data_IF_378544676253
#
_entry.id   IF_378544676253
#
_cell.length_a   1.000
_cell.length_b   1.000
_cell.length_c   1.000
_cell.angle_alpha   90.00
_cell.angle_beta   90.00
_cell.angle_gamma   90.00
#
_symmetry.space_group_name_H-M   'P 1'
#
loop_
_entity.id
_entity.type
_entity.pdbx_description
1 polymer ?
#
# COMPACT_ATOMS: atom_id res chain seq x y z
N UNK A 1 10.54 6.82 -31.74
CA UNK A 1 11.31 5.75 -30.62
C UNK A 1 9.84 5.82 -29.63
N UNK A 2 8.85 4.54 -30.00
CA UNK A 2 7.50 4.46 -29.02
C UNK A 2 8.14 3.90 -27.44
N UNK A 3 8.28 4.89 -26.81
CA UNK A 3 8.86 5.19 -25.07
C UNK A 3 7.30 4.66 -24.23
N UNK A 4 7.27 3.38 -23.70
CA UNK A 4 6.07 2.85 -23.34
C UNK A 4 6.66 2.99 -21.91
N UNK A 5 6.33 4.16 -21.45
CA UNK A 5 5.96 4.66 -20.02
C UNK A 5 4.72 4.08 -19.16
N UNK A 6 5.41 3.36 -18.02
CA UNK A 6 4.18 2.88 -16.99
C UNK A 6 3.61 3.03 -15.74
N UNK A 7 2.98 3.71 -15.28
CA UNK A 7 3.18 4.60 -14.31
C UNK A 7 2.29 3.51 -12.80
N UNK A 8 2.93 2.76 -12.02
CA UNK A 8 2.68 2.43 -10.82
C UNK A 8 1.84 3.28 -9.85
N UNK A 9 0.21 2.60 -10.01
CA UNK A 9 -0.31 3.77 -8.82
C UNK A 9 -1.30 2.51 -7.93
N UNK A 10 -1.19 2.64 -6.65
CA UNK A 10 -1.95 2.36 -5.94
C UNK A 10 -2.36 3.02 -4.23
N UNK A 11 -2.59 2.53 -3.32
CA UNK A 11 -2.26 3.22 -2.33
C UNK A 11 -1.89 3.09 -1.26
N UNK A 12 -1.34 3.17 0.08
CA UNK A 12 -0.76 3.21 0.69
C UNK A 12 -0.64 1.23 1.29
N UNK A 13 0.19 0.52 1.44
CA UNK A 13 0.36 -0.63 1.70
C UNK A 13 -0.43 -1.55 0.44
N UNK A 14 -0.49 -1.31 -0.80
CA UNK A 14 -1.22 -2.02 -2.05
C UNK A 14 -0.38 -2.77 -2.20
N UNK A 15 0.75 -2.89 -2.18
CA UNK A 15 1.94 -4.32 -2.20
C UNK A 15 2.58 -3.90 -3.72
N UNK A 16 3.06 -2.73 -4.16
CA UNK A 16 3.71 -2.08 -5.06
C UNK A 16 5.04 -2.33 -4.63
N UNK A 17 5.64 -1.82 -3.94
CA UNK A 17 7.20 -2.68 -3.35
C UNK A 17 7.48 -4.07 -3.28
N UNK A 18 6.75 -5.01 -3.18
CA UNK A 18 6.29 -6.20 -2.93
C UNK A 18 6.70 -6.92 -4.59
N UNK A 19 5.75 -6.21 -5.54
CA UNK A 19 5.11 -6.62 -6.68
C UNK A 19 6.00 -6.47 -7.55
N UNK A 20 7.67 -4.96 -7.34
CA UNK A 20 8.99 -4.56 -7.84
C UNK A 20 9.90 -5.77 -7.81
N UNK A 21 9.76 -5.77 -6.51
CA UNK A 21 10.97 -6.96 -5.43
C UNK A 21 10.47 -8.51 -6.40
N UNK A 22 9.63 -9.07 -6.72
CA UNK A 22 8.82 -9.71 -7.36
C UNK A 22 9.44 -9.91 -8.79
N UNK A 23 8.72 -8.80 -9.82
CA UNK A 23 9.31 -8.64 -10.96
C UNK A 23 10.61 -8.59 -10.94
N UNK A 24 11.85 -7.99 -10.27
CA UNK A 24 12.98 -7.76 -10.38
C UNK A 24 13.34 -9.22 -10.46
N UNK A 25 13.15 -10.23 -9.96
CA UNK A 25 13.30 -11.71 -9.37
C UNK A 25 13.24 -12.13 -10.86
N UNK A 26 11.81 -12.25 -11.54
CA UNK A 26 11.62 -12.85 -12.70
C UNK A 26 12.19 -12.14 -14.25
N UNK A 27 12.84 -10.53 -14.23
CA UNK A 27 13.61 -10.05 -15.20
C UNK A 27 15.32 -10.79 -14.67
N UNK A 28 15.82 -10.42 -13.40
CA UNK A 28 16.77 -11.35 -13.38
C UNK A 28 17.05 -13.04 -14.17
N UNK A 29 15.69 -13.43 -13.56
CA UNK A 29 15.92 -15.08 -14.30
C UNK A 29 15.67 -14.95 -15.50
N UNK A 30 15.15 -14.12 -16.04
CA UNK A 30 15.02 -14.32 -17.87
C UNK A 30 13.63 -14.98 -18.13
N UNK A 31 12.29 -14.67 -16.78
CA UNK A 31 11.38 -15.35 -16.94
C UNK A 31 9.83 -14.59 -17.15
N UNK A 32 9.09 -15.23 -17.93
CA UNK A 32 7.99 -14.58 -18.20
C UNK A 32 7.35 -14.54 -19.59
N UNK A 33 6.97 -13.35 -19.46
CA UNK A 33 6.10 -12.95 -21.79
C UNK A 33 6.86 -11.47 -21.24
N UNK A 34 7.09 -10.93 -20.64
CA UNK A 34 8.05 -9.96 -20.47
C UNK A 34 9.34 -10.32 -19.99
N UNK A 35 10.38 -9.20 -21.05
CA UNK A 35 11.61 -9.67 -20.41
C UNK A 35 12.47 -8.44 -20.29
N UNK A 36 13.33 -8.55 -19.43
CA UNK A 36 14.42 -7.05 -19.49
C UNK A 36 15.48 -7.53 -20.15
N UNK A 37 16.45 -6.74 -20.71
CA UNK A 37 17.70 -6.92 -22.08
C UNK A 37 18.79 -6.53 -20.55
N UNK A 38 18.57 -5.50 -20.07
CA UNK A 38 19.74 -4.58 -19.28
C UNK A 38 18.90 -4.50 -18.12
N UNK A 39 19.58 -5.08 -17.13
CA UNK A 39 19.21 -4.36 -15.81
C UNK A 39 19.89 -3.11 -15.88
N UNK A 40 19.36 -2.37 -14.90
CA UNK A 40 20.12 -0.65 -14.95
C UNK A 40 21.04 -0.88 -13.42
N UNK A 41 21.80 -0.34 -13.52
CA UNK A 41 23.14 -0.94 -12.44
C UNK A 41 22.41 -0.10 -10.67
N UNK A 42 21.79 1.30 -10.93
CA UNK A 42 21.49 1.66 -9.73
C UNK A 42 20.00 1.82 -9.13
N UNK A 43 19.81 0.36 -8.21
CA UNK A 43 18.78 -0.14 -8.18
C UNK A 43 18.23 -0.18 -6.69
N UNK A 44 19.30 0.14 -5.74
CA UNK A 44 19.55 0.22 -4.19
C UNK A 44 17.89 -0.24 -3.22
N UNK A 45 16.95 0.65 -3.87
CA UNK A 45 15.77 0.23 -3.39
C UNK A 45 15.34 -0.95 -3.68
N UNK A 46 15.04 -1.60 -5.26
CA UNK A 46 15.17 -2.63 -5.03
C UNK A 46 15.70 -3.92 -4.77
N UNK A 47 16.61 -4.01 -4.65
CA UNK A 47 17.80 -4.81 -4.22
C UNK A 47 17.54 -4.63 -2.50
N UNK A 48 17.07 -3.81 -2.26
CA UNK A 48 16.36 -3.65 -0.65
C UNK A 48 15.24 -4.13 -0.41
N UNK A 49 14.34 -4.58 -1.43
CA UNK A 49 13.15 -5.01 -1.09
C UNK A 49 12.85 -6.42 -1.70
N UNK A 50 14.28 -6.81 -2.78
CA UNK A 50 14.22 -8.19 -2.91
C UNK A 50 14.58 -9.12 -1.77
N UNK A 51 15.91 -8.24 -0.84
CA UNK A 51 15.92 -8.87 0.27
C UNK A 51 15.21 -9.16 1.32
N UNK A 52 14.11 -8.43 1.41
CA UNK A 52 13.14 -9.12 2.29
C UNK A 52 12.59 -9.81 1.51
N UNK A 53 12.69 -9.94 0.41
CA UNK A 53 11.63 -11.38 0.13
C UNK A 53 12.51 -12.17 -0.38
N UNK A 54 13.89 -12.46 -0.15
CA UNK A 54 14.61 -13.75 0.04
C UNK A 54 15.19 -13.60 1.20
N UNK A 55 14.79 -12.76 2.43
CA UNK A 55 14.79 -12.95 3.96
C UNK A 55 13.26 -13.96 4.18
N UNK A 56 12.47 -13.98 3.27
CA UNK A 56 10.89 -14.92 3.33
C UNK A 56 10.06 -13.53 4.33
N UNK A 57 10.20 -12.51 4.18
CA UNK A 57 9.64 -11.54 4.37
C UNK A 57 9.00 -10.65 3.75
N UNK A 58 8.06 -10.03 4.01
CA UNK A 58 7.32 -8.83 3.24
C UNK A 58 8.06 -7.68 3.21
N UNK A 59 8.71 -7.02 2.23
CA UNK A 59 8.75 -5.72 2.53
C UNK A 59 8.55 -4.48 3.04
N UNK A 60 9.01 -4.08 4.17
CA UNK A 60 8.08 -2.55 4.80
C UNK A 60 7.28 -1.64 3.50
N UNK A 61 6.70 -0.95 4.58
CA UNK A 61 5.89 0.00 3.77
C UNK A 61 7.18 1.07 3.92
N UNK A 62 7.46 1.71 2.38
CA UNK A 62 8.46 2.51 1.91
C UNK A 62 8.27 3.59 2.69
N UNK A 63 9.20 4.08 3.56
CA UNK A 63 9.88 5.19 4.58
C UNK A 63 9.43 6.22 3.66
N UNK A 64 8.49 7.05 4.25
CA UNK A 64 7.47 8.60 3.81
C UNK A 64 8.87 9.56 3.62
N UNK A 65 10.08 9.50 4.66
CA UNK A 65 11.07 10.61 4.52
C UNK A 65 11.93 10.55 3.36
N UNK A 66 11.21 10.75 2.16
CA UNK A 66 12.67 11.20 1.05
C UNK A 66 11.69 12.60 0.87
N UNK A 67 12.42 13.64 1.36
CA UNK A 67 12.09 15.08 0.54
C UNK A 67 11.72 14.96 -0.90
N UNK A 68 10.99 15.78 -1.56
CA UNK A 68 11.20 16.01 -3.05
C UNK A 68 11.82 15.75 -3.63
N UNK A 69 12.87 15.74 -3.87
CA UNK A 69 14.01 15.38 -4.39
C UNK A 69 15.32 13.85 -4.35
N UNK A 70 14.15 13.43 -3.86
CA UNK A 70 14.67 11.60 -3.20
C UNK A 70 14.19 10.97 -4.65
N UNK A 71 13.28 11.44 -5.42
CA UNK A 71 12.28 10.17 -6.51
C UNK A 71 13.67 9.05 -7.54
N UNK A 72 13.37 7.83 -7.51
CA UNK A 72 14.22 6.72 -7.54
C UNK A 72 13.64 6.53 -9.22
N UNK A 73 12.86 7.19 -9.88
CA UNK A 73 12.63 6.47 -11.18
C UNK A 73 13.38 5.50 -11.89
N UNK A 74 13.47 4.70 -12.15
CA UNK A 74 14.00 3.51 -13.12
C UNK A 74 13.51 3.58 -14.45
N UNK A 75 14.83 2.91 -15.10
CA UNK A 75 13.99 2.94 -16.78
C UNK A 75 14.51 1.61 -16.56
N UNK A 76 13.71 0.89 -17.64
CA UNK A 76 14.11 -1.03 -18.07
C UNK A 76 14.21 -0.94 -19.33
N UNK A 77 15.04 -1.23 -20.15
CA UNK A 77 14.34 -1.38 -21.70
C UNK A 77 13.97 -2.92 -22.20
N UNK A 78 13.04 -3.18 -22.05
CA UNK A 78 12.15 -4.78 -21.69
C UNK A 78 11.20 -4.66 -23.05
N UNK A 79 11.08 -6.45 -23.08
CA UNK A 79 11.27 -6.59 -24.68
C UNK A 79 9.60 -7.94 -24.44
N UNK A 80 8.86 -7.91 -25.04
CA UNK A 80 7.36 -8.68 -25.20
C UNK A 80 7.70 -10.06 -25.72
N UNK A 81 7.01 -10.56 -25.98
CA UNK A 81 6.89 -11.97 -26.91
C UNK A 81 7.97 -13.11 -26.38
N UNK A 82 7.88 -12.88 -25.21
CA UNK A 82 8.92 -13.96 -24.14
C UNK A 82 10.51 -13.63 -24.78
N UNK A 83 10.87 -11.66 -24.68
CA UNK A 83 11.95 -11.04 -25.01
C UNK A 83 12.69 -11.19 -26.58
N UNK A 84 11.48 -11.77 -27.49
CA UNK A 84 11.71 -11.21 -28.86
C UNK A 84 11.30 -10.32 -29.46
N UNK A 85 10.17 -9.29 -28.85
CA UNK A 85 9.29 -8.42 -29.48
C UNK A 85 10.12 -6.83 -29.20
N UNK A 86 9.69 -6.28 -29.47
CA UNK A 86 10.08 -4.82 -30.00
C UNK A 86 10.73 -4.36 -28.69
N UNK A 87 12.04 -3.59 -28.33
CA UNK A 87 12.22 -3.08 -27.31
C UNK A 87 11.53 -1.54 -27.03
N UNK A 88 10.79 -1.67 -25.77
CA UNK A 88 10.18 -0.74 -25.21
C UNK A 88 11.06 -0.04 -23.60
N UNK A 89 11.26 1.05 -23.73
CA UNK A 89 11.40 1.59 -22.58
C UNK A 89 10.18 2.03 -21.28
N UNK A 90 10.51 0.85 -20.02
CA UNK A 90 9.83 1.29 -19.38
C UNK A 90 10.09 2.09 -17.90
N UNK A 91 9.41 2.95 -18.06
CA UNK A 91 10.07 3.69 -16.67
C UNK A 91 8.67 3.51 -15.41
N UNK A 92 9.06 3.67 -14.52
CA UNK A 92 8.48 3.23 -13.40
C UNK A 92 8.72 4.63 -12.54
N UNK A 93 7.62 5.46 -12.46
CA UNK A 93 8.21 6.15 -11.35
C UNK A 93 7.47 5.82 -10.42
N UNK A 94 8.73 6.57 -9.27
CA UNK A 94 8.65 5.98 -7.79
C UNK A 94 7.83 6.87 -7.53
N UNK A 95 6.76 6.89 -7.47
CA UNK A 95 5.51 7.59 -6.48
C UNK A 95 4.49 6.60 -5.67
N UNK A 96 5.26 7.22 -4.21
CA UNK A 96 4.65 6.62 -2.86
C UNK A 96 3.08 7.07 -2.92
N UNK A 97 2.13 5.63 -2.11
CA UNK A 97 0.96 5.91 -2.01
C UNK A 97 0.29 7.11 -1.09
N UNK A 98 1.52 7.50 -0.58
CA UNK A 98 0.91 8.67 0.32
C UNK A 98 0.62 10.17 -0.87
N UNK A 99 1.57 10.31 -1.63
CA UNK A 99 1.23 11.52 -2.41
C UNK A 99 -0.27 11.15 -3.09
N UNK A 100 -0.37 9.79 -3.45
CA UNK A 100 -2.03 9.94 -3.81
C UNK A 100 -2.98 9.91 -2.85
N UNK A 101 -2.93 9.64 -1.38
CA UNK A 101 -3.77 9.71 -1.03
C UNK A 101 -3.87 11.60 -0.58
N UNK A 102 -2.98 11.93 -0.91
CA UNK A 102 -2.61 13.80 -0.56
C UNK A 102 -3.86 13.96 -1.73
N UNK A 103 -3.01 13.42 -2.97
CA UNK A 103 -4.10 14.34 -4.09
C UNK A 103 -5.16 13.95 -3.97
N UNK A 104 -6.03 12.69 -3.90
CA UNK A 104 -7.84 12.54 -3.12
C UNK A 104 -8.17 13.12 -2.56
N UNK A 105 -7.14 13.24 -1.17
CA UNK A 105 -7.92 14.67 -0.09
C UNK A 105 -8.10 16.23 -0.79
N UNK A 106 -7.17 16.36 -1.19
CA UNK A 106 -6.58 18.00 -1.86
C UNK A 106 -7.47 18.03 -2.97
N UNK A 107 -7.64 16.96 -4.09
CA UNK A 107 -8.00 17.11 -5.46
C UNK A 107 -6.65 18.00 -6.52
N UNK A 108 -5.70 17.67 -5.68
CA UNK A 108 -4.96 18.97 -6.15
C UNK A 108 -3.51 17.18 -6.73
N UNK A 109 -3.26 17.45 -7.46
CA UNK A 109 -1.97 16.85 -8.61
C UNK A 109 -0.98 17.52 -8.41
N UNK A 110 0.34 16.99 -8.25
CA UNK A 110 1.73 17.75 -8.32
C UNK A 110 1.87 17.59 -9.76
N UNK A 111 2.56 19.01 -10.33
CA UNK A 111 2.92 18.91 -11.61
C UNK A 111 3.57 18.31 -12.36
N UNK A 112 5.02 17.40 -11.87
CA UNK A 112 5.58 16.45 -12.00
C UNK A 112 4.93 15.23 -12.44
N UNK A 113 3.80 15.15 -11.56
CA UNK A 113 2.77 13.70 -11.77
C UNK A 113 2.07 13.95 -12.75
N UNK A 114 1.30 15.01 -13.27
CA UNK A 114 0.78 15.46 -14.44
C UNK A 114 1.68 14.95 -15.64
N UNK A 115 2.61 15.40 -15.89
CA UNK A 115 3.51 15.46 -16.67
C UNK A 115 3.84 13.73 -17.17
N UNK A 116 4.46 12.96 -15.89
CA UNK A 116 4.55 11.50 -16.04
C UNK A 116 3.00 11.22 -16.14
N UNK A 117 1.68 11.10 -16.09
CA UNK A 117 0.58 10.76 -16.36
C UNK A 117 0.52 11.08 -17.80
N UNK A 118 0.74 12.11 -18.15
CA UNK A 118 0.75 12.95 -19.52
C UNK A 118 1.54 12.06 -20.96
N UNK A 119 2.80 11.87 -20.64
CA UNK A 119 3.35 10.93 -21.22
C UNK A 119 3.69 9.47 -20.90
N UNK A 120 2.98 8.54 -20.27
CA UNK A 120 2.38 7.54 -20.17
C UNK A 120 0.90 6.86 -20.84
N UNK A 121 1.38 6.01 -21.87
CA UNK A 121 0.39 5.62 -22.16
C UNK A 121 -0.38 4.06 -21.71
N UNK A 122 -0.17 3.51 -20.51
CA UNK A 122 -0.69 3.00 -19.66
C UNK A 122 -0.35 2.89 -18.58
N UNK A 123 -0.88 2.12 -17.05
CA UNK A 123 -0.41 2.03 -15.61
C UNK A 123 -1.40 0.93 -15.67
N UNK A 124 -0.87 0.71 -14.19
CA UNK A 124 -0.90 -0.44 -13.29
C UNK A 124 -1.68 0.00 -12.12
N UNK A 125 -3.00 -0.20 -11.77
CA UNK A 125 -3.48 0.31 -9.90
C UNK A 125 -3.79 -0.89 -9.72
N UNK A 126 -2.88 -1.21 -8.55
CA UNK A 126 -3.50 -1.64 -8.16
C UNK A 126 -4.22 -1.76 -6.43
N UNK A 127 -4.25 -2.73 -6.51
CA UNK A 127 -6.23 -3.12 -5.01
C UNK A 127 -5.35 -4.05 -4.06
N UNK A 128 -5.39 -3.97 -2.79
CA UNK A 128 -5.09 -4.90 -1.83
C UNK A 128 -6.25 -5.49 -1.12
N UNK A 129 -6.17 -6.52 -1.58
CA UNK A 129 -7.16 -7.38 -0.76
C UNK A 129 -7.06 -7.34 0.46
N UNK A 130 -8.05 -7.36 1.34
CA UNK A 130 -8.06 -7.25 3.02
C UNK A 130 -7.17 -6.43 3.53
N UNK A 131 -6.99 -5.37 3.21
CA UNK A 131 -6.28 -4.16 3.71
C UNK A 131 -6.83 -3.40 4.52
N UNK A 132 -6.24 -2.89 5.83
CA UNK A 132 -7.01 -2.23 6.65
C UNK A 132 -7.44 -0.66 6.19
N UNK A 133 -6.62 -0.63 5.06
CA UNK A 133 -6.65 1.08 4.19
C UNK A 133 -7.67 0.81 3.70
N UNK A 134 -8.66 -0.10 3.33
CA UNK A 134 -9.27 -0.36 2.43
C UNK A 134 -10.81 0.14 3.03
N UNK A 135 -10.82 1.22 4.17
CA UNK A 135 -12.44 1.77 4.73
C UNK A 135 -13.48 1.41 3.90
N UNK A 136 -14.34 0.50 4.10
CA UNK A 136 -15.63 0.10 3.33
C UNK A 136 -16.47 1.60 4.22
N UNK A 137 -17.29 2.13 3.22
CA UNK A 137 -18.38 2.91 3.55
C UNK A 137 -19.03 2.90 4.63
N UNK A 138 -19.96 3.70 5.48
CA UNK A 138 -20.35 2.93 6.63
C UNK A 138 -21.90 2.45 5.52
N UNK A 139 -22.34 1.06 5.76
CA UNK A 139 -23.21 0.49 5.50
C UNK A 139 -24.39 1.00 6.84
N UNK A 140 -24.95 1.74 6.04
CA UNK A 140 -26.25 2.26 6.88
C UNK A 140 -26.87 1.06 7.79
N UNK A 141 -27.15 -0.09 6.93
CA UNK A 141 -27.58 -1.42 7.64
C UNK A 141 -26.99 -2.19 8.35
N UNK A 142 -25.92 -2.21 8.60
CA UNK A 142 -24.96 -2.34 10.03
C UNK A 142 -24.90 -1.61 10.93
N UNK A 143 -24.65 0.02 10.28
CA UNK A 143 -25.09 0.88 11.03
C UNK A 143 -26.36 1.21 11.66
N UNK A 144 -27.47 0.11 11.70
CA UNK A 144 -28.53 0.44 12.59
C UNK A 144 -28.13 -0.41 14.04
N UNK A 145 -27.33 -1.42 14.11
CA UNK A 145 -27.12 -1.59 15.69
C UNK A 145 -26.45 -0.09 16.26
N UNK A 146 -25.41 0.37 15.36
CA UNK A 146 -24.74 1.49 16.43
C UNK A 146 -25.54 2.73 15.99
N UNK A 147 -26.84 2.82 15.83
CA UNK A 147 -28.00 4.16 15.60
C UNK A 147 -29.03 3.18 16.62
N UNK A 148 -29.35 2.31 16.91
CA UNK A 148 -30.08 1.73 17.92
C UNK A 148 -29.22 1.82 19.31
N UNK A 149 -28.11 2.42 19.70
CA UNK A 149 -27.81 2.20 20.92
C UNK A 149 -28.17 3.76 21.23
N UNK A 150 -28.52 4.64 21.15
CA UNK A 150 -29.00 5.77 21.84
C UNK A 150 -30.53 6.05 22.06
N UNK A 151 -31.37 5.02 22.56
CA UNK A 151 -32.27 5.46 23.14
C UNK A 151 -32.20 4.81 24.69
N UNK A 152 -31.70 5.89 25.79
CA UNK A 152 -31.57 5.72 27.20
C UNK A 152 -30.65 5.17 27.78
N UNK A 153 -29.61 5.73 28.28
CA UNK A 153 -29.45 5.54 29.72
C UNK A 153 -27.80 6.17 29.76
N UNK A 154 -27.77 7.31 30.41
CA UNK A 154 -26.58 8.07 30.89
C UNK A 154 -26.57 6.97 32.22
N UNK A 155 -25.31 6.32 32.07
CA UNK A 155 -24.72 5.18 33.48
C UNK A 155 -23.58 5.24 33.14
N UNK A 156 -22.48 5.24 33.85
CA UNK A 156 -21.36 4.98 33.85
C UNK A 156 -20.99 3.64 33.35
N UNK A 157 -20.25 3.01 33.52
CA UNK A 157 -19.22 1.46 33.32
C UNK A 157 -19.89 0.42 32.38
N UNK A 158 -19.30 0.53 31.20
CA UNK A 158 -18.70 -0.82 30.36
C UNK A 158 -17.13 -0.73 30.01
N UNK A 159 -17.01 -1.92 30.59
CA UNK A 159 -15.42 -2.95 30.86
C UNK A 159 -14.51 -2.39 29.49
N UNK A 160 -13.33 -2.26 30.14
CA UNK A 160 -11.98 -2.38 29.12
C UNK A 160 -12.21 -3.47 28.27
N UNK A 161 -13.03 -3.75 26.95
CA UNK A 161 -12.13 -5.06 26.43
C UNK A 161 -11.18 -4.15 25.13
N UNK A 162 -10.02 -4.26 25.86
CA UNK A 162 -8.94 -4.37 24.87
C UNK A 162 -8.37 -4.85 23.94
N UNK A 163 -8.94 -4.33 22.81
CA UNK A 163 -8.08 -4.92 21.21
C UNK A 163 -7.02 -4.34 21.12
N UNK A 164 -6.29 -4.29 21.69
CA UNK A 164 -4.44 -4.03 21.73
C UNK A 164 -3.75 -5.03 20.33
N UNK A 165 -4.28 -5.34 19.31
CA UNK A 165 -4.02 -6.54 18.35
C UNK A 165 -2.46 -5.30 17.77
N UNK A 166 -1.55 -5.81 18.12
CA UNK A 166 -0.39 -5.77 17.28
C UNK A 166 0.47 -4.96 17.08
N UNK A 167 1.14 -4.34 17.93
CA UNK A 167 2.01 -3.26 18.28
C UNK A 167 3.26 -4.23 19.20
N UNK A 168 2.91 -5.04 20.01
CA UNK A 168 3.85 -5.40 20.76
C UNK A 168 4.91 -6.97 20.62
N UNK A 169 4.98 -7.55 20.28
CA UNK A 169 5.12 -9.02 19.31
C UNK A 169 7.09 -9.03 18.54
N UNK A 170 8.07 -9.61 19.27
CA UNK A 170 9.33 -9.63 18.43
C UNK A 170 8.90 -10.44 17.01
N UNK A 171 10.29 -10.71 16.28
CA UNK A 171 10.39 -11.39 15.19
C UNK A 171 10.25 -12.81 15.45
N UNK A 172 10.21 -13.51 16.92
CA UNK A 172 9.63 -15.14 17.39
C UNK A 172 8.35 -15.34 18.00
N UNK A 173 7.79 -13.72 17.95
CA UNK A 173 6.00 -14.07 18.52
C UNK A 173 6.03 -13.50 19.65
N UNK A 174 6.60 -13.75 20.81
CA UNK A 174 6.83 -13.44 22.41
C UNK A 174 6.98 -11.82 22.47
N UNK A 175 6.11 -11.55 23.82
CA UNK A 175 5.74 -9.59 23.88
C UNK A 175 6.95 -9.09 24.40
N UNK A 176 7.08 -7.77 23.65
CA UNK A 176 7.88 -7.15 23.97
C UNK A 176 8.27 -6.14 25.45
N UNK A 177 9.07 -6.72 26.82
CA UNK A 177 9.36 -6.17 27.63
C UNK A 177 9.77 -4.56 26.76
N UNK A 178 8.71 -3.90 27.26
CA UNK A 178 9.39 -2.65 27.71
C UNK A 178 10.15 -1.94 28.44
N UNK A 179 11.48 -2.17 28.35
CA UNK A 179 12.55 -1.52 28.99
C UNK A 179 12.01 -0.35 29.82
N UNK A 180 11.97 -0.54 31.46
CA UNK A 180 11.94 0.63 32.38
C UNK A 180 13.21 1.88 32.51
N UNK A 181 12.83 2.65 32.07
CA UNK A 181 13.77 3.79 32.09
C UNK A 181 14.81 3.70 33.56
N UNK A 182 16.11 3.62 33.58
CA UNK A 182 16.75 3.49 34.41
C UNK A 182 16.79 4.87 35.44
N UNK A 183 16.22 4.63 36.43
CA UNK A 183 16.25 6.00 37.45
C UNK A 183 17.50 6.64 37.72
N UNK A 184 17.62 7.36 36.89
CA UNK A 184 18.87 8.23 37.07
C UNK A 184 18.92 8.04 39.17
N UNK A 185 19.76 8.09 39.94
CA UNK A 185 20.20 7.89 41.75
C UNK A 185 21.23 9.67 41.34
N UNK A 186 20.69 10.71 41.49
CA UNK A 186 21.44 11.60 41.83
C UNK A 186 21.55 11.73 43.22
N UNK A 187 22.72 11.66 43.95
CA UNK A 187 23.37 12.01 45.36
C UNK A 187 23.68 13.76 45.02
N UNK A 188 23.04 14.63 45.71
CA UNK A 188 23.54 16.25 46.40
C UNK A 188 24.58 16.01 47.54
N UNK A 189 25.55 16.53 47.65
CA UNK A 189 26.00 16.78 48.78
C UNK A 189 26.79 18.33 47.88
N UNK A 190 27.11 19.04 48.72
CA UNK A 190 27.91 20.26 48.77
C UNK A 190 27.40 21.80 48.30
N UNK A 191 27.73 23.10 48.75
CA UNK A 191 27.47 24.06 48.65
C UNK A 191 28.30 24.92 47.64
N UNK A 192 27.58 26.25 47.39
CA UNK A 192 27.84 27.41 46.95
C UNK A 192 27.15 28.32 46.23
N UNK A 193 26.93 29.28 47.41
CA UNK A 193 26.86 30.78 46.95
C UNK A 193 26.37 31.35 45.61
N UNK A 194 25.14 32.38 45.31
CA UNK A 194 25.06 33.82 44.99
C UNK A 194 24.95 33.86 43.42
N UNK A 195 24.34 34.74 43.04
CA UNK A 195 23.58 36.00 43.40
C UNK A 195 22.85 36.80 42.77
N UNK A 196 21.37 37.13 43.33
CA UNK A 196 20.11 37.60 42.70
C UNK A 196 20.42 39.27 43.11
N UNK A 197 19.85 40.01 41.42
CA UNK A 197 19.88 41.45 41.40
C UNK A 197 18.49 41.38 41.05
N UNK A 198 17.81 41.84 42.13
CA UNK A 198 16.30 42.42 42.65
C UNK A 198 15.75 43.30 41.42
N UNK A 199 14.46 43.21 40.98
CA UNK A 199 13.21 43.96 40.70
C UNK A 199 12.25 43.98 41.56
N UNK A 200 11.17 44.88 42.14
CA UNK A 200 10.68 44.47 43.26
C UNK A 200 9.26 44.33 42.41
N UNK A 201 7.70 43.66 43.53
CA UNK A 201 7.21 42.89 43.24
C UNK A 201 6.04 43.79 43.29
N UNK A 202 4.47 43.29 43.04
CA UNK A 202 2.84 43.90 43.35
C UNK A 202 1.96 42.54 42.95
N UNK A 203 2.05 42.20 44.68
CA UNK A 203 0.92 41.66 45.51
C UNK A 203 -0.40 41.04 44.49
N UNK A 204 -0.61 39.86 44.81
CA UNK A 204 -1.97 39.53 45.57
C UNK A 204 -1.87 38.12 46.46
N UNK A 205 -1.73 38.06 47.63
CA UNK A 205 -1.88 36.79 48.10
C UNK A 205 -3.71 36.20 48.62
N UNK A 206 -4.16 34.85 49.26
CA UNK A 206 -3.07 33.86 49.82
C UNK A 206 -4.73 33.04 49.60
N UNK A 207 -4.22 31.43 49.67
CA UNK A 207 -5.42 30.55 49.83
C UNK A 207 -6.39 29.84 48.57
N UNK A 208 -6.50 28.37 48.18
CA UNK A 208 -6.41 27.53 49.43
C UNK A 208 -5.86 26.01 48.01
N UNK A 209 -5.47 24.86 48.90
CA UNK A 209 -5.00 23.73 47.96
C UNK A 209 -6.35 23.33 47.85
N UNK A 210 -6.52 22.73 46.63
CA UNK A 210 -7.23 21.68 46.46
C UNK A 210 -7.11 21.07 44.86
N UNK A 211 -6.52 19.31 45.48
CA UNK A 211 -6.58 18.35 44.08
C UNK A 211 -7.53 18.73 42.84
N UNK A 212 -7.23 18.85 41.90
CA UNK A 212 -8.09 18.45 40.90
C UNK A 212 -7.25 17.27 39.49
N UNK A 213 -7.69 16.01 39.67
CA UNK A 213 -7.09 15.33 38.67
C UNK A 213 -7.89 15.82 37.40
N UNK A 214 -7.11 16.42 36.86
CA UNK A 214 -7.90 17.23 35.31
C UNK A 214 -7.52 16.14 34.76
N UNK A 215 -8.37 15.18 33.79
CA UNK A 215 -8.81 14.03 33.09
C UNK A 215 -8.83 14.55 31.38
N UNK A 216 -7.09 14.55 31.30
CA UNK A 216 -7.00 15.07 30.08
C UNK A 216 -8.07 13.46 28.46
N UNK A 217 -9.08 14.12 29.05
CA UNK A 217 -10.21 13.06 27.88
C UNK A 217 -9.27 13.38 26.72
N UNK A 218 -8.78 12.17 25.71
CA UNK A 218 -8.43 12.54 24.83
C UNK A 218 -9.64 12.56 23.75
N UNK A 219 -9.93 13.57 23.21
CA UNK A 219 -11.00 13.34 22.22
C UNK A 219 -10.35 13.07 20.87
N UNK A 220 -10.92 11.57 20.55
CA UNK A 220 -11.23 11.04 19.83
C UNK A 220 -11.08 12.09 18.25
N UNK A 221 -10.30 12.77 17.75
CA UNK A 221 -10.41 13.31 16.23
C UNK A 221 -10.89 12.24 15.56
N UNK A 222 -12.16 12.40 14.82
CA UNK A 222 -12.80 11.33 14.22
C UNK A 222 -12.19 11.56 12.65
N UNK A 223 -11.52 10.20 12.48
CA UNK A 223 -11.06 10.81 10.90
C UNK A 223 -11.67 10.42 10.17
N UNK A 224 -11.90 11.76 9.66
CA UNK A 224 -12.72 11.95 8.46
C UNK A 224 -11.75 11.26 6.84
N UNK A 225 -12.37 10.00 6.99
CA UNK A 225 -11.74 8.78 5.87
C UNK A 225 -12.53 8.62 4.92
N UNK A 226 -12.10 8.84 3.58
CA UNK A 226 -12.93 8.51 2.65
C UNK A 226 -12.88 7.22 2.53
N UNK A 227 -14.15 6.81 2.12
CA UNK A 227 -14.17 5.17 1.62
C UNK A 227 -13.27 4.64 0.41
N UNK A 228 -12.71 3.63 0.12
CA UNK A 228 -11.10 3.66 -0.47
C UNK A 228 -12.03 3.31 -1.83
N UNK A 229 -12.89 3.18 -1.82
CA UNK A 229 -13.46 2.82 -3.54
C UNK A 229 -13.38 4.09 -4.04
N UNK A 230 -14.20 5.18 -3.37
CA UNK A 230 -14.13 6.74 -3.82
C UNK A 230 -12.52 7.27 -4.62
N UNK A 231 -11.92 6.94 -3.54
CA UNK A 231 -10.57 7.12 -3.98
C UNK A 231 -9.68 5.95 -5.26
N UNK A 232 -10.26 4.88 -5.07
CA UNK A 232 -10.10 4.61 -6.43
C UNK A 232 -10.56 4.88 -7.91
N UNK A 233 -11.90 5.32 -7.61
CA UNK A 233 -12.45 6.41 -8.59
C UNK A 233 -11.96 7.00 -8.83
N UNK A 234 -11.30 8.06 -7.86
CA UNK A 234 -10.79 9.26 -8.62
C UNK A 234 -9.55 9.45 -9.08
N UNK A 235 -8.51 8.11 -8.51
CA UNK A 235 -7.10 7.57 -9.18
C UNK A 235 -8.23 6.71 -10.86
N UNK A 236 -8.67 6.13 -10.92
CA UNK A 236 -9.19 5.98 -12.31
C UNK A 236 -9.70 7.09 -12.79
N UNK A 237 -10.03 8.13 -12.04
CA UNK A 237 -10.76 9.38 -13.36
C UNK A 237 -9.25 10.08 -13.77
N UNK A 238 -8.05 10.34 -12.94
CA UNK A 238 -7.14 10.75 -13.45
C UNK A 238 -6.51 10.18 -14.38
N UNK A 239 -6.36 8.91 -14.35
CA UNK A 239 -5.78 8.11 -15.60
C UNK A 239 -6.81 7.87 -16.74
N UNK A 240 -8.00 8.11 -16.97
CA UNK A 240 -8.73 8.57 -17.95
C UNK A 240 -8.63 9.72 -18.40
N UNK A 241 -8.31 10.71 -17.31
CA UNK A 241 -8.44 12.20 -18.29
C UNK A 241 -7.21 12.64 -18.60
N UNK A 242 -5.49 11.64 -18.23
CA UNK A 242 -4.66 12.57 -18.16
C UNK A 242 -3.91 11.66 -19.31
N UNK A 243 -3.61 10.04 -19.26
CA UNK A 243 -3.04 9.05 -19.88
C UNK A 243 -2.74 9.00 -21.67
N UNK A 244 -2.24 9.74 -22.02
CA UNK A 244 -1.51 9.55 -23.55
C UNK A 244 -2.56 8.59 -24.57
N UNK A 245 -3.38 8.84 -25.84
CA UNK A 245 -3.76 7.96 -26.70
C UNK A 245 -2.64 7.14 -26.90
N UNK A 246 -2.62 5.95 -27.16
CA UNK A 246 -1.33 5.08 -27.64
C UNK A 246 -1.01 5.85 -28.90
N UNK A 247 0.02 5.34 -29.36
CA UNK A 247 0.86 5.64 -30.93
C UNK A 247 -0.10 4.73 -32.40
N UNK A 248 -0.73 3.69 -31.69
CA UNK A 248 -1.15 3.17 -32.56
C UNK A 248 -3.32 3.06 -32.89
N UNK A 249 -2.98 4.21 -32.04
CA UNK A 249 -4.80 4.29 -32.05
C UNK A 249 -5.31 3.93 -30.84
N UNK A 250 -4.77 2.87 -30.54
CA UNK A 250 -6.02 2.53 -29.13
C UNK A 250 -5.98 2.88 -28.30
N UNK A 251 -6.91 2.39 -27.00
CA UNK A 251 -7.41 3.09 -25.47
C UNK A 251 -5.75 2.92 -24.65
N UNK A 252 -6.12 4.05 -24.10
CA UNK A 252 -4.73 4.28 -22.54
C UNK A 252 -4.92 2.61 -22.48
N UNK A 253 -4.00 1.84 -21.77
CA UNK A 253 -3.97 0.56 -21.42
C UNK A 253 -4.18 0.48 -19.47
N UNK A 254 -5.01 0.37 -18.74
CA UNK A 254 -5.32 0.38 -17.34
C UNK A 254 -5.03 -1.19 -16.80
N UNK A 255 -3.97 -1.88 -16.52
CA UNK A 255 -4.52 -2.67 -15.96
C UNK A 255 -4.34 -2.89 -13.82
N UNK A 256 -5.47 -3.31 -13.68
CA UNK A 256 -5.97 -3.37 -12.12
C UNK A 256 -5.49 -4.71 -11.72
N UNK A 257 -4.55 -4.64 -10.75
CA UNK A 257 -4.29 -5.56 -10.15
C UNK A 257 -4.79 -5.73 -8.48
N UNK A 258 -5.24 -7.02 -8.18
CA UNK A 258 -5.95 -7.15 -6.88
C UNK A 258 -4.73 -8.14 -6.33
N UNK A 259 -4.07 -7.28 -5.39
CA UNK A 259 -2.49 -7.72 -4.67
C UNK A 259 -3.09 -8.76 -3.36
N UNK A 260 -2.46 -10.01 -3.20
CA UNK A 260 -2.33 -11.04 -1.93
C UNK A 260 -3.71 -11.63 -2.45
N UNK A 261 -3.91 -12.02 -4.06
CA UNK A 261 -4.98 -13.04 -4.01
C UNK A 261 -5.14 -14.03 -3.36
N UNK A 262 -4.02 -14.79 -3.13
CA UNK A 262 -3.60 -16.25 -2.30
C UNK A 262 -4.19 -16.00 -0.59
N UNK A 263 -4.32 -14.66 0.03
CA UNK A 263 -5.29 -14.51 0.97
C UNK A 263 -6.77 -14.05 0.97
N UNK A 264 -7.23 -14.52 0.26
CA UNK A 264 -8.67 -14.52 -0.12
C UNK A 264 -9.11 -16.06 0.47
N UNK A 265 -10.35 -16.43 0.84
CA UNK A 265 -11.16 -17.28 1.04
C UNK A 265 -11.37 -18.40 -0.11
N UNK A 266 -11.33 -19.61 0.11
CA UNK A 266 -11.70 -20.67 -1.05
C UNK A 266 -12.50 -20.06 -2.12
N UNK A 267 -13.55 -19.55 -1.55
CA UNK A 267 -14.82 -19.03 -2.45
C UNK A 267 -14.21 -17.57 -3.70
N UNK A 268 -13.72 -16.83 -2.76
CA UNK A 268 -13.44 -15.51 -3.54
C UNK A 268 -12.50 -15.97 -3.95
N UNK A 269 -11.73 -17.10 -3.75
CA UNK A 269 -10.02 -17.19 -4.87
C UNK A 269 -10.96 -17.77 -6.14
N UNK A 270 -11.50 -18.30 -6.29
CA UNK A 270 -12.19 -18.98 -7.32
C UNK A 270 -13.44 -18.15 -7.93
N UNK A 271 -13.45 -17.07 -7.36
CA UNK A 271 -14.35 -16.34 -8.01
C UNK A 271 -13.04 -15.48 -8.83
N UNK A 272 -13.60 -14.59 -10.17
CA UNK A 272 -13.08 -13.80 -10.97
C UNK A 272 -12.60 -12.24 -10.32
N UNK A 273 -11.36 -11.88 -10.59
CA UNK A 273 -11.33 -10.50 -9.96
C UNK A 273 -12.18 -9.48 -10.37
N UNK A 274 -12.73 -9.60 -11.31
CA UNK A 274 -13.91 -8.49 -11.57
C UNK A 274 -15.35 -9.30 -10.18
N UNK A 275 -15.50 -10.34 -10.24
CA UNK A 275 -16.53 -11.11 -9.26
C UNK A 275 -16.26 -10.08 -7.57
N UNK A 276 -14.97 -10.59 -7.00
CA UNK A 276 -13.98 -9.72 -6.07
C UNK A 276 -14.21 -8.18 -6.11
N UNK A 277 -14.03 -7.46 -7.12
CA UNK A 277 -14.48 -6.03 -7.20
C UNK A 277 -15.88 -5.49 -6.99
N UNK A 278 -16.54 -6.73 -7.55
CA UNK A 278 -18.51 -6.58 -7.55
C UNK A 278 -18.63 -6.54 -6.08
N UNK A 279 -18.14 -7.27 -5.30
CA UNK A 279 -18.58 -7.48 -3.72
C UNK A 279 -18.13 -7.07 -3.01
N UNK A 280 -17.08 -6.44 -3.04
CA UNK A 280 -15.64 -5.80 -1.87
C UNK A 280 -16.15 -3.97 -2.36
N UNK A 281 -15.72 -4.03 -3.49
CA UNK A 281 -15.87 -2.32 -4.07
C UNK A 281 -16.66 -1.74 -5.59
N UNK A 282 -17.75 -2.10 -5.07
CA UNK A 282 -19.28 -2.32 -6.04
C UNK A 282 -19.33 -0.83 -6.83
N UNK A 283 -19.25 0.49 -6.55
CA UNK A 283 -18.52 1.60 -7.46
C UNK A 283 -17.55 1.35 -8.40
N UNK A 284 -16.22 0.84 -7.64
CA UNK A 284 -15.11 0.63 -8.28
C UNK A 284 -15.25 0.19 -9.50
N UNK A 285 -16.29 -1.45 -9.25
CA UNK A 285 -16.37 -2.57 -10.08
C UNK A 285 -17.66 -1.89 -11.38
N UNK A 286 -18.40 -1.15 -11.11
CA UNK A 286 -19.38 -0.41 -11.79
C UNK A 286 -18.29 0.79 -12.70
N UNK A 287 -17.25 1.03 -11.77
CA UNK A 287 -16.52 2.47 -12.83
C UNK A 287 -16.35 1.32 -13.63
N UNK A 288 -15.25 0.47 -13.36
CA UNK A 288 -14.46 -0.08 -14.28
C UNK A 288 -15.00 -0.73 -15.79
N UNK A 289 -16.68 -1.16 -15.31
CA UNK A 289 -17.46 -1.64 -16.48
C UNK A 289 -17.85 -0.65 -17.15
N UNK A 290 -18.06 0.70 -16.80
CA UNK A 290 -18.67 1.60 -17.51
C UNK A 290 -17.51 2.22 -18.55
N UNK A 291 -18.02 2.02 -20.10
CA UNK A 291 -17.01 1.97 -21.26
C UNK A 291 -16.48 3.60 -21.40
N UNK A 292 -15.30 4.06 -21.19
CA UNK A 292 -14.79 5.00 -21.23
C UNK A 292 -13.70 4.87 -21.96
N UNK A 293 -12.41 5.92 -21.89
CA UNK A 293 -11.83 6.22 -23.16
C UNK A 293 -10.28 4.98 -22.34
N UNK A 294 -10.59 4.36 -21.47
CA UNK A 294 -9.50 3.75 -21.02
C UNK A 294 -9.92 1.56 -21.27
N UNK A 295 -8.91 1.27 -21.45
CA UNK A 295 -9.42 -0.20 -22.36
C UNK A 295 -8.40 -0.95 -20.63
N UNK A 296 -9.60 -1.81 -20.18
CA UNK A 296 -8.85 -2.01 -18.49
C UNK A 296 -9.37 -3.47 -18.12
N UNK A 297 -7.70 -4.09 -17.93
CA UNK A 297 -7.98 -5.66 -17.78
C UNK A 297 -7.69 -6.09 -16.29
N UNK A 298 -8.28 -6.99 -15.34
CA UNK A 298 -8.28 -7.26 -14.13
C UNK A 298 -7.75 -8.51 -14.06
N UNK A 299 -6.57 -8.47 -13.27
CA UNK A 299 -6.02 -9.60 -12.70
C UNK A 299 -5.90 -9.72 -10.87
N UNK A 300 -5.66 -10.68 -10.82
CA UNK A 300 -5.33 -11.17 -9.27
C UNK A 300 -4.03 -11.63 -9.08
N UNK A 301 -3.26 -11.28 -7.91
CA UNK A 301 -2.02 -11.37 -7.69
C UNK A 301 -1.59 -11.75 -6.40
N UNK A 302 -0.76 -13.42 -6.54
CA UNK A 302 -0.22 -13.90 -5.13
C UNK A 302 1.31 -13.40 -6.01
N UNK A 303 2.08 -12.56 -5.22
CA UNK A 303 3.69 -12.75 -5.30
C UNK A 303 4.53 -13.79 -4.88
N UNK A 304 3.84 -14.38 -4.29
CA UNK A 304 4.50 -16.17 -3.08
C UNK A 304 3.96 -16.81 -3.00
N UNK A 305 2.48 -16.76 -3.02
CA UNK A 305 1.38 -18.16 -3.41
C UNK A 305 1.07 -17.89 -1.69
N UNK A 306 1.19 -17.52 -0.93
CA UNK A 306 0.81 -17.43 0.47
C UNK A 306 1.27 -15.97 1.89
N UNK A 307 0.99 -16.26 2.85
CA UNK A 307 1.37 -15.59 4.10
C UNK A 307 2.56 -15.88 4.37
N UNK A 308 3.63 -14.58 4.58
CA UNK A 308 5.01 -14.31 4.48
C UNK A 308 4.88 -14.26 6.24
N UNK A 309 3.93 -13.63 6.80
CA UNK A 309 3.50 -13.03 8.02
C UNK A 309 3.59 -13.95 9.26
N UNK A 310 3.95 -13.48 10.64
CA UNK A 310 3.29 -14.43 11.85
C UNK A 310 3.57 -15.66 11.97
N UNK A 311 3.62 -16.35 12.92
CA UNK A 311 4.38 -17.62 14.09
C UNK A 311 3.43 -18.91 12.97
N UNK A 312 1.92 -18.31 12.85
CA UNK A 312 1.30 -19.90 12.56
C UNK A 312 1.60 -20.50 10.84
N UNK A 313 2.45 -18.93 10.17
CA UNK A 313 2.61 -19.52 8.57
C UNK A 313 4.21 -19.70 8.37
N UNK A 314 4.87 -20.08 9.51
CA UNK A 314 6.34 -20.89 9.59
C UNK A 314 6.04 -21.76 8.45
N UNK A 315 5.27 -22.69 8.89
CA UNK A 315 5.53 -24.08 7.68
C UNK A 315 5.39 -23.55 6.32
N UNK A 316 4.25 -22.44 6.20
CA UNK A 316 4.85 -21.71 4.37
C UNK A 316 6.20 -21.41 4.35
N UNK A 317 6.61 -20.60 5.32
CA UNK A 317 8.08 -19.88 4.77
C UNK A 317 9.18 -21.36 4.76
N UNK A 318 8.81 -22.12 5.59
CA UNK A 318 9.76 -23.26 5.48
C UNK A 318 9.73 -24.06 4.15
N UNK A 319 8.29 -24.37 3.63
CA UNK A 319 8.04 -24.59 2.20
C UNK A 319 9.25 -24.25 0.90
N UNK A 320 9.08 -22.68 1.13
CA UNK A 320 10.12 -21.91 0.53
C UNK A 320 11.57 -22.07 0.53
N UNK A 321 12.00 -22.28 1.73
CA UNK A 321 13.25 -22.52 1.50
C UNK A 321 13.88 -23.80 0.52
N UNK A 322 15.10 -22.97 -0.18
CA UNK A 322 15.60 -23.72 -1.06
C UNK A 322 14.90 -23.74 -2.19
N UNK A 323 13.84 -23.44 -2.38
CA UNK A 323 13.37 -22.90 -4.16
C UNK A 323 13.78 -21.47 -4.12
N UNK A 324 13.41 -21.18 -6.05
CA UNK A 324 13.52 -20.19 -6.75
C UNK A 324 12.44 -19.37 -6.56
N UNK A 325 12.62 -18.22 -5.74
CA UNK A 325 11.74 -17.26 -5.44
C UNK A 325 11.06 -16.46 -7.13
N UNK A 326 11.86 -16.38 -8.11
CA UNK A 326 11.15 -16.06 -9.10
C UNK A 326 10.04 -17.14 -9.52
N UNK A 327 9.93 -18.74 -9.42
CA UNK A 327 9.18 -19.71 -9.73
C UNK A 327 8.00 -19.62 -8.42
N UNK A 328 7.85 -18.87 -7.77
CA UNK A 328 6.85 -19.09 -6.50
C UNK A 328 5.66 -17.61 -7.24
N UNK A 329 4.37 -17.76 -6.87
CA UNK A 329 3.21 -17.44 -6.58
C UNK A 329 2.43 -17.17 -8.61
N UNK A 330 1.63 -16.29 -8.57
CA UNK A 330 0.76 -16.37 -9.50
C UNK A 330 0.04 -14.85 -9.73
N UNK A 331 -0.59 -15.35 -11.34
CA UNK A 331 -1.45 -14.09 -11.63
C UNK A 331 -2.71 -15.10 -11.83
N UNK A 332 -3.64 -14.54 -11.38
CA UNK A 332 -5.13 -15.32 -11.65
C UNK A 332 -5.92 -14.27 -12.53
N UNK A 333 -5.90 -14.67 -13.61
CA UNK A 333 -6.48 -13.73 -15.22
C UNK A 333 -7.72 -14.58 -15.85
N UNK A 334 -8.14 -14.27 -16.22
CA UNK A 334 -9.54 -14.66 -17.31
C UNK A 334 -9.48 -15.03 -18.51
N UNK A 335 -8.72 -16.24 -18.78
CA UNK A 335 -9.44 -17.02 -20.12
C UNK A 335 -10.13 -17.48 -20.92
N UNK A 336 -10.89 -17.01 -21.74
CA UNK A 336 -12.06 -17.92 -22.55
C UNK A 336 -13.02 -18.36 -21.18
N UNK A 337 -13.36 -17.09 -20.49
CA UNK A 337 -14.25 -17.30 -19.42
C UNK A 337 -13.71 -18.08 -18.45
N UNK A 338 -12.88 -18.78 -17.91
CA UNK A 338 -12.36 -19.62 -17.03
C UNK A 338 -11.41 -18.86 -15.98
N UNK A 339 -11.27 -18.86 -14.84
CA UNK A 339 -9.95 -18.42 -13.96
C UNK A 339 -8.64 -19.13 -14.30
N UNK A 340 -7.73 -18.49 -15.12
CA UNK A 340 -6.39 -19.37 -14.92
C UNK A 340 -5.47 -19.23 -13.92
N UNK A 341 -4.51 -19.51 -13.39
CA UNK A 341 -3.92 -19.06 -12.16
C UNK A 341 -2.18 -19.11 -13.07
N UNK A 342 -1.81 -18.31 -13.67
CA UNK A 342 -0.64 -18.07 -14.74
C UNK A 342 0.51 -17.82 -13.61
N UNK A 343 1.75 -19.01 -13.74
CA UNK A 343 3.08 -18.62 -13.13
C UNK A 343 3.50 -17.15 -13.42
N UNK A 344 3.26 -16.31 -14.68
CA UNK A 344 3.65 -15.60 -15.11
C UNK A 344 3.37 -14.12 -14.00
N UNK A 345 4.18 -13.69 -13.07
CA UNK A 345 3.62 -11.96 -12.58
C UNK A 345 4.21 -11.07 -13.30
N UNK A 346 4.47 -11.63 -14.83
CA UNK A 346 4.93 -9.93 -15.75
C UNK A 346 3.62 -9.59 -16.61
N UNK A 347 2.39 -10.72 -16.03
CA UNK A 347 1.37 -10.32 -17.46
C UNK A 347 0.91 -9.29 -17.27
N UNK A 348 0.40 -8.46 -16.39
CA UNK A 348 -0.43 -7.65 -15.86
C UNK A 348 0.25 -6.47 -17.01
N UNK A 349 1.87 -6.32 -17.12
CA UNK A 349 2.74 -5.27 -17.08
C UNK A 349 2.75 -5.62 -18.87
N UNK A 350 3.06 -6.56 -19.17
CA UNK A 350 2.95 -7.08 -20.43
C UNK A 350 1.63 -6.56 -21.40
N UNK A 351 0.35 -6.74 -20.62
CA UNK A 351 -0.90 -6.45 -21.23
C UNK A 351 -1.01 -5.12 -21.26
N UNK A 352 -0.54 -4.39 -20.67
CA UNK A 352 -0.67 -2.90 -19.96
C UNK A 352 0.12 -2.35 -21.41
N UNK A 353 1.45 -3.13 -21.80
CA UNK A 353 2.37 -2.44 -22.98
C UNK A 353 1.84 -2.91 -24.09
N UNK A 354 0.96 -4.01 -24.46
CA UNK A 354 0.65 -4.05 -25.68
C UNK A 354 0.51 -5.85 -25.94
N UNK A 355 1.43 -6.57 -25.35
CA UNK A 355 1.68 -7.95 -25.60
C UNK A 355 1.37 -9.22 -25.04
#
# INVERSE_FOLDING_TARGET
MKNGSIILVGGPASGKTNYIARLWLAFAARKGKLRAKNLPANIEYVNQAVAYLQARQFAPRSDTNMDESGRRDFSIEVCGEDGTGEVRNLTVPDITGELWSRAIKTYELPKDWMEALEDSSSAILFVRAHSKFNLQPMDWVTAREILQGHEDEDDDDLDDDDDTYGDDEDEDGEPIETARSPKATVQEDAEVETVVVAVPPMEAEPGTKQADDGDQSNVVQKRDVLPAQVGFCELLRYLELLLRKRPDGSKPRVAVVVTAWDMLDGDATAASPMQYLENEFPMLAGRIKTPGRLDIELFGMSIVGGNLRGAPNKLFRDSLKGRDLSEVGYTAVMRNGVLVHDPDVTLPLAWALGD
#
